data_IF_078527155421
#
_entry.id   IF_078527155421
#
_cell.length_a   1.000
_cell.length_b   1.000
_cell.length_c   1.000
_cell.angle_alpha   90.00
_cell.angle_beta   90.00
_cell.angle_gamma   90.00
#
_symmetry.space_group_name_H-M   'P 1'
#
loop_
_entity.id
_entity.type
_entity.pdbx_description
1 polymer ?
#
# COMPACT_ATOMS: atom_id res chain seq x y z
N UNK A 1 -15.14 19.30 4.86
CA UNK A 1 -14.18 18.41 4.20
C UNK A 1 -13.81 18.25 6.14
N UNK A 2 -13.85 16.79 6.32
CA UNK A 2 -13.38 16.46 7.65
C UNK A 2 -11.95 16.31 7.69
N UNK A 3 -11.30 16.12 8.63
CA UNK A 3 -10.26 15.25 8.58
C UNK A 3 -10.07 14.42 9.62
N UNK A 4 -9.90 12.83 9.35
CA UNK A 4 -9.62 11.80 10.51
C UNK A 4 -8.51 11.76 11.12
N UNK A 5 -8.42 11.33 12.41
CA UNK A 5 -7.22 10.99 12.93
C UNK A 5 -7.22 9.28 13.34
N UNK A 6 -6.49 8.51 13.43
CA UNK A 6 -5.24 7.84 13.60
C UNK A 6 -5.55 7.85 15.36
N UNK A 7 -6.34 7.75 16.29
CA UNK A 7 -5.59 8.05 17.52
C UNK A 7 -5.51 6.40 17.77
N UNK A 8 -4.02 5.84 17.91
CA UNK A 8 -3.24 4.76 18.85
C UNK A 8 -2.18 4.78 19.21
N UNK A 9 -2.10 5.61 20.32
CA UNK A 9 -0.60 5.62 20.68
C UNK A 9 0.62 4.78 21.06
N UNK A 10 -0.15 3.88 21.21
CA UNK A 10 0.98 2.45 21.49
C UNK A 10 1.59 1.86 20.04
N UNK A 11 1.00 3.04 19.63
CA UNK A 11 1.64 2.70 18.23
C UNK A 11 2.50 4.04 17.26
N UNK A 12 2.01 4.98 17.67
CA UNK A 12 2.70 6.23 17.22
C UNK A 12 3.08 7.22 18.23
N UNK A 13 2.68 7.56 19.36
CA UNK A 13 3.62 7.82 20.55
C UNK A 13 4.78 7.52 21.03
N UNK A 14 5.78 7.96 20.32
CA UNK A 14 7.22 7.40 20.68
C UNK A 14 8.45 8.44 20.32
N UNK A 15 9.75 8.51 20.59
CA UNK A 15 10.47 9.47 20.06
C UNK A 15 11.14 8.90 19.05
N UNK A 16 11.31 9.59 18.14
CA UNK A 16 12.25 9.79 16.77
C UNK A 16 11.71 9.83 15.69
N UNK A 17 11.55 9.06 14.37
CA UNK A 17 10.90 9.52 13.28
C UNK A 17 9.69 9.10 12.96
N UNK A 18 8.64 8.92 12.04
CA UNK A 18 7.55 8.27 11.54
C UNK A 18 8.09 6.60 11.47
N UNK A 19 9.46 6.49 11.27
CA UNK A 19 9.81 4.74 10.73
C UNK A 19 10.81 4.58 11.53
N UNK A 20 11.44 5.37 11.83
CA UNK A 20 12.71 4.80 13.39
C UNK A 20 12.79 5.54 14.14
N UNK A 21 13.74 4.58 15.01
CA UNK A 21 13.78 5.08 16.54
C UNK A 21 14.97 6.19 16.56
N UNK A 22 15.05 6.67 17.96
CA UNK A 22 16.27 7.69 18.27
C UNK A 22 17.94 7.32 17.45
N UNK A 23 17.54 5.96 17.48
CA UNK A 23 19.07 5.57 16.56
C UNK A 23 19.05 4.84 15.67
N UNK A 24 17.92 5.37 15.14
CA UNK A 24 17.67 4.94 13.04
C UNK A 24 17.44 3.87 12.52
N UNK A 25 17.23 2.78 14.05
CA UNK A 25 16.99 1.66 13.62
C UNK A 25 15.44 2.01 13.45
N UNK A 26 14.56 0.78 12.19
CA UNK A 26 13.35 1.05 11.84
C UNK A 26 12.67 0.23 13.04
N UNK A 27 11.38 0.50 13.30
CA UNK A 27 11.03 0.16 14.33
C UNK A 27 10.32 -1.23 13.70
N UNK A 28 10.40 -2.47 14.60
CA UNK A 28 10.07 -3.62 14.63
C UNK A 28 8.61 -3.99 14.16
N UNK A 29 7.63 -3.01 14.57
CA UNK A 29 6.34 -3.10 14.60
C UNK A 29 5.50 -2.16 13.21
N UNK A 30 6.40 -1.70 12.63
CA UNK A 30 6.18 -1.02 11.25
C UNK A 30 4.89 -1.95 10.68
N UNK A 31 5.32 -2.73 10.08
CA UNK A 31 4.18 -3.85 9.29
C UNK A 31 3.02 -3.68 10.14
N UNK A 32 2.88 -3.27 11.15
CA UNK A 32 1.95 -2.78 11.86
C UNK A 32 1.07 -1.51 11.86
N UNK A 33 2.16 -0.50 12.17
CA UNK A 33 1.55 0.99 12.00
C UNK A 33 0.91 1.14 11.02
N UNK A 34 1.59 0.90 9.57
CA UNK A 34 1.07 0.91 8.23
C UNK A 34 -0.18 -0.30 7.97
N UNK A 35 -0.02 -1.32 8.13
CA UNK A 35 -1.13 -1.92 8.21
C UNK A 35 -2.76 -1.08 8.77
N UNK A 36 -2.51 -0.55 10.05
CA UNK A 36 -3.60 0.12 10.04
C UNK A 36 -3.69 1.21 9.53
N UNK A 37 -3.48 1.74 9.46
CA UNK A 37 -3.65 3.05 8.21
C UNK A 37 -3.79 2.98 7.10
N UNK A 38 -3.62 1.52 6.23
CA UNK A 38 -4.19 0.57 5.11
C UNK A 38 -5.85 0.05 5.61
N UNK A 39 -5.82 -0.40 6.81
CA UNK A 39 -7.34 -0.95 7.40
C UNK A 39 -7.92 0.24 7.61
N UNK A 40 -7.87 1.29 8.43
CA UNK A 40 -8.88 2.54 8.34
C UNK A 40 -9.00 2.64 7.12
N UNK A 41 -7.90 2.91 6.27
CA UNK A 41 -8.80 3.80 4.79
C UNK A 41 -10.05 2.81 4.06
N UNK A 42 -10.11 1.46 4.78
CA UNK A 42 -10.73 0.03 4.03
C UNK A 42 -12.26 0.90 5.16
N UNK A 43 -12.01 0.59 6.44
CA UNK A 43 -13.08 0.73 6.72
C UNK A 43 -13.90 1.86 7.23
N UNK A 44 -13.17 3.30 6.65
CA UNK A 44 -13.71 4.08 5.88
C UNK A 44 -15.01 3.73 5.05
N UNK A 45 -14.01 3.09 4.11
CA UNK A 45 -15.15 3.04 2.36
C UNK A 45 -16.26 2.04 3.34
N UNK A 46 -15.71 0.82 3.79
CA UNK A 46 -17.19 -0.01 4.32
C UNK A 46 -18.19 0.48 5.83
N UNK A 47 -17.86 2.32 5.82
CA UNK A 47 -18.60 2.65 6.26
C UNK A 47 -18.69 2.98 8.05
N UNK A 48 -17.42 2.57 8.42
CA UNK A 48 -17.05 3.40 9.80
C UNK A 48 -17.30 4.45 10.69
N UNK A 49 -17.77 5.34 9.83
CA UNK A 49 -18.37 6.87 9.71
C UNK A 49 -20.10 6.67 9.12
N UNK A 50 -21.20 6.94 9.87
CA UNK A 50 -22.58 6.59 9.63
C UNK A 50 -23.24 7.98 8.59
N UNK A 51 -22.01 8.73 8.19
CA UNK A 51 -22.64 9.97 7.78
C UNK A 51 -21.76 10.57 6.97
N UNK A 52 -21.05 9.56 6.48
CA UNK A 52 -19.84 9.94 4.95
C UNK A 52 -19.23 8.47 4.59
N UNK A 53 -18.86 8.48 3.77
CA UNK A 53 -17.96 6.89 2.79
C UNK A 53 -17.25 7.59 1.31
N UNK A 54 -16.36 7.03 1.36
CA UNK A 54 -15.45 7.42 0.27
C UNK A 54 -16.15 6.42 -1.11
N UNK A 55 -16.46 7.13 -2.38
CA UNK A 55 -16.26 6.51 -3.41
C UNK A 55 -14.95 6.00 -3.80
N UNK A 56 -14.10 7.02 -3.47
CA UNK A 56 -12.07 6.54 -3.69
C UNK A 56 -11.60 6.41 -2.94
N UNK A 57 -10.92 5.65 -2.23
CA UNK A 57 -9.77 5.81 -1.26
C UNK A 57 -8.33 6.13 -2.68
N UNK A 58 -7.40 7.03 -2.36
CA UNK A 58 -6.41 7.06 -2.51
C UNK A 58 -4.66 7.04 -2.06
N UNK A 59 -4.15 5.77 -2.37
CA UNK A 59 -3.58 5.11 -1.12
C UNK A 59 -1.89 5.95 -1.88
N UNK A 60 -1.24 6.28 -1.04
CA UNK A 60 -0.01 7.08 -1.55
C UNK A 60 1.24 5.92 -0.88
N UNK A 61 2.37 5.37 -1.95
CA UNK A 61 3.13 4.65 -1.54
C UNK A 61 2.77 3.34 -0.12
N UNK A 62 4.42 2.81 -0.35
CA UNK A 62 4.05 1.64 0.24
C UNK A 62 3.23 1.51 2.01
N UNK A 63 3.23 2.93 2.74
CA UNK A 63 2.91 3.24 3.81
C UNK A 63 1.32 2.76 3.51
N UNK A 64 0.25 3.45 2.65
CA UNK A 64 -1.14 2.79 2.30
C UNK A 64 -1.08 2.21 1.46
N UNK A 65 -0.30 1.04 1.27
CA UNK A 65 -0.32 0.00 -0.21
C UNK A 65 -0.75 -1.05 0.46
N UNK A 66 -1.46 -0.86 1.74
CA UNK A 66 -2.66 -2.41 1.73
C UNK A 66 -4.12 -1.85 1.89
N UNK A 67 -4.16 -0.54 1.88
CA UNK A 67 -5.63 -0.50 1.85
C UNK A 67 -6.27 -0.76 0.47
N UNK A 68 -5.84 -0.67 -0.84
CA UNK A 68 -6.23 -1.41 -1.82
C UNK A 68 -6.45 -2.86 -1.52
N UNK A 69 -5.74 -3.53 -0.87
CA UNK A 69 -5.44 -5.27 -0.81
C UNK A 69 -6.80 -5.29 0.06
N UNK A 70 -6.87 -4.31 1.14
CA UNK A 70 -8.14 -4.66 2.36
C UNK A 70 -9.36 -4.03 1.57
N UNK A 71 -9.25 -3.07 0.97
CA UNK A 71 -10.94 -2.90 -0.26
C UNK A 71 -11.20 -4.08 -0.93
N UNK A 72 -9.87 -4.98 -1.76
CA UNK A 72 -10.26 -6.48 -2.52
C UNK A 72 -10.38 -7.28 -1.74
N UNK A 73 -10.44 -7.42 -0.59
CA UNK A 73 -10.49 -8.62 0.56
C UNK A 73 -12.12 -8.12 0.82
N UNK A 74 -12.64 -7.11 1.03
CA UNK A 74 -13.95 -6.54 1.80
C UNK A 74 -14.85 -6.96 0.51
N UNK A 75 -14.43 -6.89 -0.86
CA UNK A 75 -15.51 -6.88 -2.04
C UNK A 75 -15.42 -5.40 -2.43
N UNK A 76 -14.67 -4.79 -2.37
CA UNK A 76 -14.30 -3.56 -3.12
C UNK A 76 -15.35 -2.59 -3.36
N UNK A 77 -15.45 -2.12 -1.99
CA UNK A 77 -16.57 -0.85 -1.37
C UNK A 77 -16.60 0.12 -1.85
N UNK A 78 -15.45 0.39 -2.06
CA UNK A 78 -14.77 1.64 -2.95
C UNK A 78 -14.02 1.75 -3.93
N UNK A 79 -13.82 2.35 -4.71
CA UNK A 79 -12.63 2.65 -6.28
C UNK A 79 -11.33 2.81 -5.22
N UNK A 80 -9.97 2.31 -5.73
CA UNK A 80 -9.09 2.56 -5.27
C UNK A 80 -7.81 3.37 -6.32
N UNK A 81 -7.25 4.17 -6.27
CA UNK A 81 -5.97 4.78 -6.66
C UNK A 81 -5.11 4.89 -6.11
N UNK A 82 -3.70 4.06 -6.61
CA UNK A 82 -2.29 4.46 -5.67
C UNK A 82 -1.36 4.82 -6.79
N UNK A 83 -0.91 6.04 -5.01
CA UNK A 83 0.47 6.44 -6.25
C UNK A 83 1.60 6.07 -6.01
N UNK A 84 2.44 5.68 -6.46
CA UNK A 84 3.93 5.33 -6.36
C UNK A 84 4.98 6.94 -6.69
N UNK A 85 5.21 7.04 -5.23
CA UNK A 85 6.62 7.97 -4.87
C UNK A 85 8.27 7.22 -5.37
N UNK A 86 8.04 6.16 -4.55
CA UNK A 86 9.80 5.41 -4.82
C UNK A 86 9.38 4.00 -4.98
N UNK A 87 10.12 3.55 -5.70
CA UNK A 87 9.82 2.18 -6.00
C UNK A 87 11.16 1.63 -5.33
N UNK A 88 12.15 2.23 -4.92
CA UNK A 88 13.23 1.76 -4.13
C UNK A 88 12.66 1.60 -2.74
N UNK A 89 11.43 2.09 -1.92
CA UNK A 89 11.09 1.85 -0.76
C UNK A 89 9.84 0.71 -0.91
N UNK A 90 10.02 -0.56 -1.25
CA UNK A 90 8.64 -1.59 -1.44
C UNK A 90 7.90 -2.08 -0.15
N UNK A 91 8.65 -1.86 1.67
CA UNK A 91 7.86 -1.68 2.48
C UNK A 91 7.72 -3.22 2.74
N UNK A 92 9.05 -3.86 2.95
CA UNK A 92 9.46 -5.39 2.82
C UNK A 92 9.41 -5.51 4.58
N UNK A 93 8.25 -6.69 4.62
CA UNK A 93 7.57 -7.80 5.89
C UNK A 93 8.24 -9.15 5.68
N UNK A 94 8.98 -9.75 6.94
CA UNK A 94 8.08 -11.18 7.48
C UNK A 94 7.00 -11.39 6.66
N UNK A 95 7.09 -12.92 6.15
CA UNK A 95 5.75 -13.62 5.65
C UNK A 95 5.22 -13.86 7.10
N UNK A 96 6.01 -14.25 8.71
CA UNK A 96 5.10 -14.51 9.50
C UNK A 96 4.06 -13.46 9.98
N UNK A 97 4.38 -12.16 9.15
CA UNK A 97 3.32 -10.88 9.88
C UNK A 97 1.43 -10.58 8.87
N UNK A 98 1.62 -11.94 8.26
CA UNK A 98 0.38 -12.32 7.58
C UNK A 98 -1.19 -12.12 8.28
N UNK A 99 -0.92 -12.75 9.70
CA UNK A 99 -1.64 -12.61 10.65
C UNK A 99 -1.96 -11.70 11.20
N UNK A 100 -0.90 -10.98 11.54
CA UNK A 100 -0.63 -9.63 12.00
C UNK A 100 -1.41 -8.71 11.11
N UNK A 101 -1.39 -8.67 10.11
CA UNK A 101 -2.13 -7.76 9.31
C UNK A 101 -3.73 -7.86 8.46
N UNK A 102 -4.63 -9.17 9.28
CA UNK A 102 -5.48 -9.37 9.27
C UNK A 102 -6.06 -9.73 7.12
N UNK A 103 -5.29 -9.81 6.46
CA UNK A 103 -5.54 -10.35 5.31
C UNK A 103 -5.68 -12.04 5.21
N UNK A 104 -6.58 -12.67 4.10
CA UNK A 104 -6.67 -13.83 3.93
C UNK A 104 -5.10 -14.59 3.69
N UNK A 105 -4.55 -15.03 4.19
CA UNK A 105 -3.61 -16.24 3.66
C UNK A 105 -3.32 -16.20 1.84
N UNK A 106 -4.63 -16.33 1.28
CA UNK A 106 -4.67 -16.49 0.09
C UNK A 106 -4.25 -15.35 -1.08
N UNK A 107 -4.12 -14.39 -0.30
CA UNK A 107 -3.38 -12.80 -0.83
C UNK A 107 -2.02 -12.78 -0.83
N UNK A 108 -1.16 -13.94 -0.02
CA UNK A 108 0.09 -13.97 0.25
C UNK A 108 0.32 -15.14 -1.55
N UNK A 109 0.44 -14.64 -2.14
CA UNK A 109 0.61 -15.35 -3.51
C UNK A 109 1.06 -14.05 -4.46
N UNK A 110 1.85 -14.83 -5.48
CA UNK A 110 3.33 -14.34 -6.39
C UNK A 110 1.96 -13.18 -7.39
N UNK A 111 0.79 -13.70 -7.59
CA UNK A 111 -0.32 -12.67 -7.79
C UNK A 111 -0.84 -11.85 -6.68
N UNK A 112 -0.12 -11.14 -5.96
CA UNK A 112 -0.80 -10.91 -5.00
C UNK A 112 0.21 -10.22 -4.29
N UNK A 113 0.41 -9.87 -2.52
CA UNK A 113 1.28 -8.79 -2.12
C UNK A 113 2.76 -9.59 -1.82
N UNK A 114 3.06 -10.72 -1.80
CA UNK A 114 4.28 -12.09 -1.35
C UNK A 114 5.28 -11.20 -2.88
N UNK A 115 6.58 -10.51 -2.20
CA UNK A 115 7.70 -10.93 -2.87
C UNK A 115 8.81 -11.17 -2.25
N UNK A 116 9.34 -12.15 -3.36
CA UNK A 116 10.75 -12.63 -2.57
C UNK A 116 10.71 -13.62 -1.59
N UNK A 117 9.09 -14.12 -1.42
CA UNK A 117 9.56 -15.03 0.14
C UNK A 117 8.71 -13.86 1.54
N UNK A 118 8.53 -12.92 1.02
CA UNK A 118 7.95 -11.17 1.91
C UNK A 118 7.00 -10.62 2.20
N UNK A 119 6.10 -10.38 2.28
CA UNK A 119 5.41 -9.12 2.41
C UNK A 119 5.87 -7.88 1.66
N UNK A 120 5.23 -7.25 0.56
CA UNK A 120 5.50 -6.28 -0.27
C UNK A 120 4.36 -5.36 0.08
N UNK A 121 3.87 -4.05 0.79
CA UNK A 121 3.18 -3.10 0.32
C UNK A 121 3.06 -1.96 -0.48
N UNK A 122 4.02 -2.00 -1.12
CA UNK A 122 3.86 -1.57 -2.04
C UNK A 122 3.40 -2.43 -3.77
N UNK A 123 3.94 -3.72 -3.48
CA UNK A 123 3.22 -4.33 -4.64
C UNK A 123 2.13 -4.46 -4.23
N UNK A 124 1.21 -4.76 -2.50
CA UNK A 124 -0.10 -5.18 -2.55
C UNK A 124 -0.47 -3.95 -3.26
N UNK A 125 -0.49 -3.05 -3.02
CA UNK A 125 -0.58 -1.24 -3.50
C UNK A 125 -0.98 -1.44 -4.93
N UNK A 126 0.29 -1.70 -5.99
CA UNK A 126 0.39 -2.06 -7.85
C UNK A 126 -0.49 -2.97 -7.81
N UNK A 127 -0.69 -4.11 -7.15
CA UNK A 127 -1.31 -5.56 -8.17
C UNK A 127 -3.00 -5.14 -7.66
N UNK A 128 -3.41 -4.39 -6.71
CA UNK A 128 -4.86 -4.75 -6.34
C UNK A 128 -5.52 -3.19 -6.18
N UNK A 129 -4.97 -2.47 -6.93
CA UNK A 129 -5.45 -0.71 -6.73
C UNK A 129 -6.42 -1.10 -8.09
N UNK A 130 -7.38 -0.49 -8.66
CA UNK A 130 -8.20 0.09 -9.74
C UNK A 130 -7.60 1.04 -9.74
N UNK A 131 -6.84 1.70 -10.10
CA UNK A 131 -5.51 2.69 -10.99
C UNK A 131 -4.40 3.11 -10.53
N UNK A 132 -3.57 3.66 -11.29
CA UNK A 132 -2.18 3.44 -10.74
C UNK A 132 -1.17 5.10 -11.03
N UNK A 133 -0.90 5.82 -10.44
CA UNK A 133 -0.46 6.82 -10.77
C UNK A 133 0.91 7.21 -10.43
N UNK A 134 1.97 8.00 -10.83
CA UNK A 134 3.59 8.24 -10.00
C UNK A 134 3.27 9.61 -10.63
N UNK A 135 4.36 10.09 -9.56
CA UNK A 135 4.59 11.55 -9.21
C UNK A 135 4.81 12.34 -10.72
N UNK A 136 5.20 11.89 -11.89
CA UNK A 136 5.17 12.32 -12.97
C UNK A 136 5.41 11.61 -14.29
N UNK A 137 5.73 12.08 -15.69
CA UNK A 137 5.18 10.81 -16.63
C UNK A 137 6.75 10.29 -17.14
N UNK A 138 7.80 10.82 -16.88
CA UNK A 138 9.11 10.84 -17.44
C UNK A 138 9.47 9.55 -15.85
N UNK A 139 8.98 9.42 -14.71
CA UNK A 139 9.04 8.40 -13.60
C UNK A 139 8.16 7.13 -13.72
N UNK A 140 7.07 7.37 -14.09
CA UNK A 140 6.07 6.14 -14.66
C UNK A 140 7.04 5.04 -15.82
N UNK A 141 7.45 6.29 -16.78
CA UNK A 141 8.10 5.35 -17.53
C UNK A 141 9.48 4.58 -17.36
N UNK A 142 10.23 5.44 -16.52
CA UNK A 142 11.51 4.66 -16.15
C UNK A 142 10.93 3.50 -15.16
N UNK A 143 10.47 3.30 -14.00
CA UNK A 143 10.19 2.21 -13.55
C UNK A 143 9.25 0.79 -14.18
N UNK A 144 9.05 1.09 -15.23
CA UNK A 144 9.05 -0.28 -16.53
C UNK A 144 10.17 -0.97 -16.98
N UNK A 145 11.34 -0.14 -16.98
CA UNK A 145 12.69 -0.36 -17.31
C UNK A 145 13.59 -1.35 -16.33
N UNK A 146 14.06 -2.83 -16.88
CA UNK A 146 14.67 -3.55 -15.50
C UNK A 146 15.03 -2.55 -14.33
N UNK A 147 16.26 -1.91 -14.35
CA UNK A 147 17.13 -1.57 -14.25
C UNK A 147 16.21 -0.27 -13.02
N UNK A 148 14.94 -0.14 -13.48
CA UNK A 148 14.68 1.20 -12.16
C UNK A 148 13.31 0.05 -11.38
N UNK A 149 12.84 -0.48 -12.25
CA UNK A 149 12.00 -1.64 -11.33
C UNK A 149 12.17 -2.56 -10.21
N UNK A 150 13.11 -2.76 -9.60
CA UNK A 150 13.66 -3.50 -8.69
C UNK A 150 12.68 -4.68 -8.62
N UNK A 151 12.54 -5.32 -9.60
CA UNK A 151 12.18 -7.31 -9.42
C UNK A 151 10.86 -6.82 -9.82
N UNK A 152 10.11 -5.43 -9.87
CA UNK A 152 8.64 -5.31 -10.10
C UNK A 152 8.20 -4.89 -11.59
N UNK A 153 9.09 -5.27 -12.05
CA UNK A 153 8.81 -5.00 -14.21
C UNK A 153 7.72 -5.67 -14.58
N UNK A 154 7.84 -7.03 -14.30
CA UNK A 154 6.86 -8.01 -14.96
C UNK A 154 5.18 -7.63 -14.34
N UNK A 155 5.20 -6.82 -13.13
CA UNK A 155 3.89 -6.57 -12.18
C UNK A 155 3.53 -5.08 -13.43
N UNK A 156 4.56 -3.83 -13.06
CA UNK A 156 4.95 -3.07 -13.56
C UNK A 156 4.21 -2.85 -15.34
N UNK A 157 4.73 -3.97 -15.80
CA UNK A 157 3.92 -3.80 -17.65
C UNK A 157 2.86 -4.31 -17.42
N UNK A 158 2.36 -4.84 -16.77
CA UNK A 158 0.73 -5.69 -16.85
C UNK A 158 0.05 -5.00 -16.64
N UNK A 159 0.00 -3.81 -15.71
CA UNK A 159 -0.69 -2.75 -15.02
C UNK A 159 -0.79 -1.17 -16.08
N UNK A 160 -0.16 -1.15 -16.12
CA UNK A 160 0.91 0.00 -17.64
C UNK A 160 -0.35 -0.31 -18.84
N UNK A 161 0.16 -1.85 -18.86
CA UNK A 161 -0.84 -2.14 -20.82
C UNK A 161 -2.03 -2.44 -20.67
N UNK A 162 -2.79 -2.29 -19.19
CA UNK A 162 -4.23 -2.36 -18.85
C UNK A 162 -4.82 -0.79 -19.05
N UNK A 163 -3.87 0.34 -19.58
CA UNK A 163 -4.10 2.04 -19.52
C UNK A 163 -4.51 2.39 -18.23
N UNK A 164 -3.64 1.42 -16.69
CA UNK A 164 -3.98 2.06 -15.78
C UNK A 164 -3.09 3.35 -15.27
N UNK A 165 -2.49 3.61 -16.65
CA UNK A 165 -1.05 4.58 -16.35
C UNK A 165 -1.12 5.31 -17.83
N UNK A 166 -1.90 6.32 -17.88
CA UNK A 166 -1.34 7.30 -19.44
C UNK A 166 -0.17 6.92 -19.92
N UNK A 167 0.44 6.32 -21.26
CA UNK A 167 1.72 6.67 -21.20
C UNK A 167 1.20 7.36 -22.91
N UNK A 168 1.00 8.95 -22.78
CA UNK A 168 1.34 9.83 -23.56
C UNK A 168 2.17 9.37 -24.83
#
# INVERSE_FOLDING_TARGET
>A
MGIYLIDAPHLYERPGSPYHDTNLYAYTDNVLRFALLGWVGCEMACGLDPFWRPDVVHAHDWHAGLAPAYLAARGRPAKSVFTVHNLAYQGMFYAKHMDDIELPWSFFNMHGLEFNGQLSFLKAGLYYADHITAVSPTYAREITEPQFAYGMEGLLRSVIWKGACPAY
#
